data_IF_663124770277
#
_entry.id   IF_663124770277
#
_cell.length_a   1.000
_cell.length_b   1.000
_cell.length_c   1.000
_cell.angle_alpha   90.00
_cell.angle_beta   90.00
_cell.angle_gamma   90.00
#
_symmetry.space_group_name_H-M   'P 1'
#
loop_
_entity.id
_entity.type
_entity.pdbx_description
1 polymer ?
#
# COMPACT_ATOMS: atom_id res chain seq x y z
N UNK A 1 9.38 10.35 -14.45
CA UNK A 1 8.99 8.67 -13.84
C UNK A 1 10.09 8.51 -12.78
N UNK A 2 9.38 7.44 -11.95
CA UNK A 2 9.64 7.00 -10.89
C UNK A 2 10.44 5.29 -11.28
N UNK A 3 11.59 5.09 -10.85
CA UNK A 3 11.92 3.43 -10.79
C UNK A 3 12.19 3.16 -9.13
N UNK A 4 11.38 2.29 -9.03
CA UNK A 4 11.39 2.12 -7.33
C UNK A 4 11.39 0.37 -7.19
N UNK A 5 12.28 0.03 -5.89
CA UNK A 5 12.54 -1.00 -5.61
C UNK A 5 11.26 -1.40 -4.32
N UNK A 6 10.32 -2.97 -4.50
CA UNK A 6 9.85 -2.80 -3.16
C UNK A 6 10.38 -3.60 -2.25
N UNK A 7 10.10 -4.36 -0.93
CA UNK A 7 10.42 -4.98 -0.19
C UNK A 7 10.49 -6.81 -0.88
N UNK A 8 10.13 -7.00 -1.56
CA UNK A 8 10.42 -8.28 -2.54
C UNK A 8 11.70 -8.15 -3.50
N UNK A 9 12.38 -7.03 -3.65
CA UNK A 9 13.63 -7.20 -4.34
C UNK A 9 13.02 -7.08 -5.66
N UNK A 10 11.98 -6.61 -6.13
CA UNK A 10 11.17 -6.32 -7.23
C UNK A 10 11.05 -4.75 -8.22
N UNK A 11 11.56 -4.69 -9.25
CA UNK A 11 11.65 -2.93 -9.37
C UNK A 11 10.22 -2.61 -10.13
N UNK A 12 10.10 -1.60 -10.11
CA UNK A 12 8.67 -1.36 -10.11
C UNK A 12 8.35 0.52 -10.85
N UNK A 13 7.71 0.73 -12.04
CA UNK A 13 7.70 1.67 -12.41
C UNK A 13 6.59 2.46 -12.55
N UNK A 14 6.41 3.80 -11.85
CA UNK A 14 5.48 4.61 -11.68
C UNK A 14 5.90 5.85 -12.75
N UNK A 15 4.72 6.31 -13.50
CA UNK A 15 4.91 7.70 -14.36
C UNK A 15 4.83 8.84 -13.29
N UNK A 16 4.38 9.22 -12.18
CA UNK A 16 4.17 9.96 -11.24
C UNK A 16 4.13 9.53 -10.04
N UNK A 17 3.76 10.09 -9.32
CA UNK A 17 2.53 10.22 -8.23
C UNK A 17 1.22 9.71 -8.69
N UNK A 18 1.14 8.29 -8.40
CA UNK A 18 -0.38 7.82 -8.31
C UNK A 18 -1.17 8.37 -7.74
N UNK A 19 -2.25 7.96 -8.37
CA UNK A 19 -3.86 9.48 -8.24
C UNK A 19 -4.64 8.14 -8.23
N UNK A 20 -4.33 7.09 -8.37
CA UNK A 20 -5.45 5.85 -8.13
C UNK A 20 -4.86 4.56 -7.70
N UNK A 21 -4.87 4.67 -6.38
CA UNK A 21 -4.18 3.64 -5.68
C UNK A 21 -5.58 2.27 -5.28
N UNK A 22 -5.16 1.18 -5.60
CA UNK A 22 -5.54 0.09 -4.86
C UNK A 22 -4.61 -0.44 -3.65
N UNK A 23 -5.56 -0.79 -2.33
CA UNK A 23 -4.83 -1.82 -0.65
C UNK A 23 -5.06 -2.82 -0.98
N UNK A 24 -4.35 -3.59 -1.15
CA UNK A 24 -4.80 -5.33 -0.91
C UNK A 24 -4.80 -5.49 0.87
N UNK A 25 -4.42 -5.08 1.34
CA UNK A 25 -4.11 -4.92 2.88
C UNK A 25 -4.18 -4.20 3.81
N UNK A 26 -4.88 -4.55 5.00
CA UNK A 26 -5.63 -3.76 6.19
C UNK A 26 -4.31 -2.13 6.65
N UNK A 27 -3.65 -3.12 6.61
CA UNK A 27 -2.53 -2.10 7.43
C UNK A 27 -1.73 -0.87 6.81
N UNK A 28 -1.43 -1.65 5.17
CA UNK A 28 -1.45 0.32 4.35
C UNK A 28 -2.61 0.66 3.70
N UNK A 29 -3.79 -0.15 3.86
CA UNK A 29 -4.47 0.99 3.65
C UNK A 29 -4.83 2.27 5.03
N UNK A 30 -4.28 1.50 6.33
CA UNK A 30 -4.48 2.55 7.18
C UNK A 30 -3.16 3.91 7.48
N UNK A 31 -2.00 3.26 6.83
CA UNK A 31 -1.12 4.29 6.50
C UNK A 31 -1.08 5.24 5.43
N UNK A 32 -2.08 4.60 4.32
CA UNK A 32 -2.36 5.80 3.62
C UNK A 32 -3.63 6.52 3.27
N UNK A 33 -4.48 6.45 5.03
CA UNK A 33 -4.84 7.49 5.40
C UNK A 33 -4.34 8.24 6.02
N UNK A 34 -3.69 7.46 7.07
CA UNK A 34 -2.58 8.80 7.77
C UNK A 34 -1.49 9.18 7.25
N UNK A 35 -1.26 9.58 5.91
CA UNK A 35 -0.67 9.85 4.90
C UNK A 35 -1.22 10.90 4.10
N UNK A 36 -2.91 11.24 4.26
CA UNK A 36 -3.56 11.92 4.34
C UNK A 36 -4.05 12.13 2.73
N UNK A 37 -3.68 10.46 2.32
CA UNK A 37 -4.15 10.17 0.72
C UNK A 37 -5.60 9.80 0.37
N UNK A 38 -6.52 10.56 1.03
CA UNK A 38 -7.98 9.74 1.08
C UNK A 38 -8.55 10.09 -0.50
N UNK A 39 -7.74 11.05 -1.57
CA UNK A 39 -8.87 11.09 -2.41
C UNK A 39 -8.10 10.12 -3.62
N UNK A 40 -6.74 9.80 -3.17
CA UNK A 40 -5.86 9.08 -4.15
C UNK A 40 -6.19 7.28 -4.08
N UNK A 41 -6.47 7.09 -3.07
CA UNK A 41 -7.26 5.53 -3.12
C UNK A 41 -8.41 5.24 -3.34
N UNK A 42 -8.36 4.44 -4.04
CA UNK A 42 -9.84 3.99 -4.99
C UNK A 42 -10.87 3.10 -4.57
N UNK A 43 -9.77 1.83 -3.95
CA UNK A 43 -10.24 0.21 -3.76
C UNK A 43 -9.36 -0.35 -2.65
N UNK A 44 -10.12 -0.94 -1.87
CA UNK A 44 -10.09 -1.65 -0.72
C UNK A 44 -10.16 -3.13 -0.67
N UNK A 45 -9.67 -4.01 -0.07
CA UNK A 45 -10.42 -5.22 0.34
C UNK A 45 -11.15 -5.17 1.49
N UNK A 46 -12.01 -6.31 2.02
CA UNK A 46 -13.18 -6.33 2.55
C UNK A 46 -12.89 -6.13 3.95
N UNK A 47 -11.60 -6.35 4.00
CA UNK A 47 -10.81 -6.44 5.42
C UNK A 47 -10.56 -4.89 6.06
N UNK A 48 -10.21 -3.92 5.36
CA UNK A 48 -9.74 -2.97 5.57
C UNK A 48 -10.80 -2.30 6.45
N UNK A 49 -11.00 -2.25 7.29
CA UNK A 49 -11.73 -2.00 8.41
C UNK A 49 -11.97 -0.32 8.94
N UNK A 50 -10.24 0.18 8.70
CA UNK A 50 -10.29 1.70 9.22
C UNK A 50 -9.94 2.10 7.73
N UNK A 51 -9.83 3.50 8.33
CA UNK A 51 -10.90 4.31 8.42
C UNK A 51 -12.08 3.84 8.21
N UNK A 52 -13.17 3.60 9.00
CA UNK A 52 -14.54 2.94 8.61
C UNK A 52 -15.10 3.31 7.79
N UNK A 53 -14.71 5.24 7.45
CA UNK A 53 -15.62 5.73 6.03
C UNK A 53 -15.51 5.36 4.75
N UNK A 54 -13.91 4.73 4.43
CA UNK A 54 -13.79 4.25 3.61
C UNK A 54 -14.42 2.77 3.05
N UNK A 55 -15.21 2.20 4.18
CA UNK A 55 -15.77 1.20 4.25
C UNK A 55 -16.67 1.38 2.39
N UNK A 56 -17.44 2.29 2.92
CA UNK A 56 -18.70 2.75 2.33
C UNK A 56 -18.35 3.53 1.06
N UNK A 57 -16.81 4.88 1.33
CA UNK A 57 -16.50 5.50 0.20
C UNK A 57 -15.86 4.95 -1.56
N UNK A 58 -14.87 3.66 -0.49
CA UNK A 58 -14.15 3.14 -1.40
C UNK A 58 -14.71 1.69 -1.99
N UNK A 59 -14.74 1.22 -3.23
CA UNK A 59 -14.43 0.06 -4.12
C UNK A 59 -14.34 -1.20 -3.32
N UNK A 60 -15.24 -2.04 -2.74
CA UNK A 60 -14.78 -2.99 -2.22
C UNK A 60 -14.38 -3.99 -3.54
N UNK A 61 -13.00 -4.77 -3.15
CA UNK A 61 -12.52 -5.21 -4.16
C UNK A 61 -12.51 -6.95 -4.06
N UNK A 62 -13.27 -7.39 -2.85
CA UNK A 62 -13.25 -8.87 -2.44
C UNK A 62 -12.05 -8.82 -1.22
N UNK A 63 -11.46 -9.85 -1.28
CA UNK A 63 -10.91 -10.92 -0.43
C UNK A 63 -9.12 -10.46 -0.45
N UNK A 64 -8.38 -10.80 0.88
CA UNK A 64 -7.51 -10.25 0.92
C UNK A 64 -6.16 -11.28 -0.20
N UNK A 65 -7.09 -12.34 -0.23
CA UNK A 65 -6.35 -13.70 -0.49
C UNK A 65 -6.54 -14.04 -2.32
N UNK A 66 -7.84 -13.79 -2.04
CA UNK A 66 -8.55 -13.74 -3.83
C UNK A 66 -9.88 -12.92 -3.73
N UNK A 67 -8.79 -11.65 -4.37
CA UNK A 67 -9.74 -10.30 -4.53
C UNK A 67 -10.14 -10.30 -5.73
N UNK A 68 -11.70 -9.77 -6.58
CA UNK A 68 -11.99 -9.80 -7.33
C UNK A 68 -11.22 -8.77 -8.44
N UNK A 69 -10.32 -9.71 -9.91
CA UNK A 69 -9.74 -8.99 -10.42
C UNK A 69 -10.30 -7.86 -11.39
N UNK A 70 -11.62 -8.36 -11.94
CA UNK A 70 -12.29 -7.30 -12.55
C UNK A 70 -12.68 -6.50 -12.08
N UNK A 71 -12.76 -5.93 -10.82
CA UNK A 71 -12.88 -5.00 -10.67
C UNK A 71 -11.91 -4.06 -9.90
N UNK A 72 -11.22 -4.59 -9.69
CA UNK A 72 -9.40 -4.21 -9.78
C UNK A 72 -9.34 -3.20 -11.09
N UNK A 73 -9.44 -3.66 -12.37
CA UNK A 73 -9.01 -3.46 -13.63
C UNK A 73 -10.03 -2.58 -13.74
N UNK A 74 -11.50 -2.39 -13.27
CA UNK A 74 -12.54 -1.55 -13.84
C UNK A 74 -11.79 0.13 -13.11
N UNK A 75 -11.54 -0.35 -11.80
CA UNK A 75 -10.72 1.06 -11.01
C UNK A 75 -9.41 1.19 -12.21
N UNK A 76 -8.55 0.80 -12.89
CA UNK A 76 -7.88 1.26 -13.19
C UNK A 76 -6.58 2.03 -12.43
N UNK A 77 -6.27 1.26 -11.38
CA UNK A 77 -5.48 2.20 -10.72
C UNK A 77 -4.23 2.10 -11.15
N UNK A 78 -3.07 3.12 -10.52
CA UNK A 78 -1.74 3.28 -10.95
C UNK A 78 -0.78 2.32 -9.77
N UNK A 79 -1.27 2.33 -9.13
CA UNK A 79 -0.63 1.29 -8.19
C UNK A 79 -1.28 0.79 -7.35
N UNK A 80 -0.49 -0.63 -7.16
CA UNK A 80 -1.58 -1.33 -6.37
C UNK A 80 -0.46 -2.07 -5.04
N UNK A 81 -0.70 -1.78 -3.79
CA UNK A 81 -0.25 -2.30 -2.58
C UNK A 81 -0.66 -3.31 -1.88
N UNK A 82 0.59 -4.64 -2.36
CA UNK A 82 0.28 -5.62 -1.06
C UNK A 82 1.33 -6.24 -0.26
N UNK A 83 0.88 -7.50 0.15
CA UNK A 83 1.82 -7.96 1.13
C UNK A 83 2.12 -9.39 0.97
N UNK A 84 3.35 -9.61 0.73
CA UNK A 84 4.30 -11.01 0.81
C UNK A 84 3.41 -12.16 1.40
N UNK A 85 3.02 -11.89 2.56
CA UNK A 85 2.28 -12.92 3.31
C UNK A 85 0.58 -12.95 3.64
N UNK A 86 0.18 -11.98 2.85
CA UNK A 86 -1.28 -11.42 3.22
C UNK A 86 -1.90 -11.81 2.07
N UNK A 87 -1.28 -11.63 0.52
CA UNK A 87 -1.57 -11.57 -0.16
C UNK A 87 -1.25 -12.93 -1.38
N UNK A 88 -1.97 -13.86 -2.27
CA UNK A 88 -1.50 -14.92 -2.96
C UNK A 88 -0.88 -14.43 -3.79
N UNK A 89 0.56 -15.33 -4.36
CA UNK A 89 1.02 -15.18 -5.03
C UNK A 89 0.37 -15.48 -6.77
N UNK A 90 -0.22 -15.74 -7.03
CA UNK A 90 -0.98 -15.78 -8.29
C UNK A 90 -1.32 -14.47 -8.66
N UNK A 91 -2.47 -14.22 -7.84
CA UNK A 91 -2.69 -13.25 -7.58
C UNK A 91 -1.81 -12.07 -8.06
N UNK A 92 -0.91 -11.72 -7.58
CA UNK A 92 0.22 -10.88 -7.67
C UNK A 92 0.64 -11.03 -8.59
N UNK A 93 0.98 -12.06 -9.83
CA UNK A 93 1.47 -12.02 -10.56
C UNK A 93 0.55 -12.21 -11.77
N UNK A 94 -0.86 -11.93 -11.58
CA UNK A 94 -1.88 -11.75 -12.74
C UNK A 94 -1.91 -10.39 -12.52
N UNK A 95 -1.33 -9.14 -11.57
CA UNK A 95 -1.68 -8.03 -11.62
C UNK A 95 -0.46 -7.31 -12.20
N UNK A 96 0.50 -7.93 -11.61
CA UNK A 96 1.32 -7.23 -12.28
C UNK A 96 2.20 -6.94 -13.76
N UNK A 97 1.35 -7.74 -14.26
CA UNK A 97 1.23 -7.93 -15.89
C UNK A 97 0.31 -6.52 -16.33
N UNK A 98 -0.32 -6.58 -15.45
CA UNK A 98 -0.98 -4.74 -16.00
C UNK A 98 -0.74 -3.57 -15.14
N UNK A 99 -0.25 -4.15 -14.26
CA UNK A 99 -0.56 -2.61 -13.31
C UNK A 99 0.96 -2.90 -12.34
N UNK A 100 1.45 -1.28 -11.78
CA UNK A 100 2.41 -1.22 -10.94
C UNK A 100 1.95 -2.14 -9.73
N UNK A 101 2.84 -2.73 -9.23
CA UNK A 101 2.39 -3.72 -8.06
C UNK A 101 3.62 -3.41 -7.02
N UNK A 102 3.67 -2.71 -6.03
CA UNK A 102 4.57 -2.74 -4.85
C UNK A 102 4.02 -3.59 -3.57
N UNK A 103 4.79 -4.14 -3.25
CA UNK A 103 5.05 -5.21 -2.22
C UNK A 103 5.60 -5.37 -0.94
N UNK A 104 5.24 -5.32 0.13
CA UNK A 104 5.81 -4.86 1.60
C UNK A 104 6.06 -6.81 2.23
N UNK A 105 7.25 -6.47 2.86
CA UNK A 105 8.02 -7.86 3.59
C UNK A 105 8.43 -7.34 4.38
N UNK A 106 7.22 -7.87 5.32
CA UNK A 106 7.65 -7.14 7.11
C UNK A 106 7.93 -8.23 8.16
N UNK A 107 9.47 -7.99 8.56
CA UNK A 107 9.61 -9.35 9.86
C UNK A 107 9.53 -8.69 10.72
N UNK A 108 10.28 -7.46 10.96
CA UNK A 108 10.73 -6.72 12.20
C UNK A 108 10.69 -4.94 12.07
N UNK A 109 10.36 -4.73 13.00
CA UNK A 109 10.29 -2.72 13.11
C UNK A 109 11.25 -2.20 11.73
N UNK A 110 12.54 -2.52 11.76
CA UNK A 110 12.92 -1.92 10.59
C UNK A 110 12.52 -2.04 9.43
N UNK A 111 11.63 -2.99 9.37
CA UNK A 111 11.30 -3.18 7.92
C UNK A 111 9.71 -2.46 7.58
N UNK A 112 9.31 -2.32 8.92
CA UNK A 112 7.98 -1.38 8.54
C UNK A 112 8.22 0.04 8.88
N UNK A 113 9.43 0.20 9.25
CA UNK A 113 9.60 1.77 9.72
C UNK A 113 9.75 2.72 7.82
N UNK A 114 10.44 0.98 7.12
CA UNK A 114 11.23 0.99 5.72
C UNK A 114 10.47 1.21 4.66
N UNK A 115 8.62 0.77 5.04
CA UNK A 115 7.83 0.75 4.48
C UNK A 115 7.21 1.73 4.37
N UNK A 116 6.91 2.28 5.54
CA UNK A 116 6.40 3.83 5.54
C UNK A 116 7.14 4.85 5.12
N UNK A 117 8.21 4.88 4.75
CA UNK A 117 9.44 5.77 4.14
C UNK A 117 9.29 5.58 2.97
N UNK A 118 9.39 4.09 2.23
CA UNK A 118 8.92 4.05 1.16
C UNK A 118 7.32 4.41 0.19
N UNK A 119 6.70 3.90 0.88
CA UNK A 119 4.95 4.64 0.39
C UNK A 119 5.31 5.56 -0.05
N UNK A 120 5.87 6.79 1.31
CA UNK A 120 5.92 7.83 1.31
C UNK A 120 6.47 8.68 0.34
N UNK A 121 7.37 8.24 0.01
CA UNK A 121 8.43 8.66 -1.40
C UNK A 121 7.46 8.44 -2.05
N UNK A 122 7.16 7.36 -2.66
CA UNK A 122 6.34 7.11 -4.43
C UNK A 122 5.35 7.91 -4.25
N UNK A 123 4.84 8.10 -2.96
CA UNK A 123 3.37 9.20 -3.13
C UNK A 123 3.66 10.41 -3.14
N UNK A 124 4.55 10.99 -2.83
CA UNK A 124 4.95 12.49 -2.53
C UNK A 124 4.59 12.82 -0.91
N UNK A 125 4.36 11.95 -0.39
CA UNK A 125 4.06 12.25 1.17
C UNK A 125 5.58 11.66 1.81
N UNK A 126 6.60 12.15 1.78
CA UNK A 126 7.66 12.41 2.42
C UNK A 126 7.83 12.82 3.58
N UNK A 127 7.68 14.23 3.85
CA UNK A 127 7.45 14.95 5.17
C UNK A 127 6.66 14.46 5.95
N UNK A 128 5.06 13.59 5.73
CA UNK A 128 4.42 12.77 6.49
C UNK A 128 4.60 11.57 6.98
N UNK A 129 5.54 11.02 6.15
CA UNK A 129 5.84 9.41 6.24
C UNK A 129 7.19 9.58 7.37
N UNK A 130 8.24 10.56 7.16
CA UNK A 130 9.29 10.74 7.65
C UNK A 130 8.81 11.13 9.42
N UNK A 131 8.04 12.01 9.64
CA UNK A 131 7.42 12.33 10.85
C UNK A 131 6.83 10.73 11.68
N UNK A 132 6.28 9.85 10.95
CA UNK A 132 5.37 8.94 11.31
C UNK A 132 6.37 8.21 12.02
N UNK A 133 7.29 8.11 10.89
CA UNK A 133 8.50 6.70 11.46
C UNK A 133 9.43 7.45 12.37
N UNK A 134 9.74 8.19 12.59
CA UNK A 134 9.94 8.96 13.44
C UNK A 134 9.66 8.71 14.96
N UNK A 135 8.60 9.40 14.93
CA UNK A 135 7.14 9.21 16.14
C UNK A 135 7.24 8.00 17.10
N UNK A 136 7.43 6.62 15.37
CA UNK A 136 7.00 5.14 15.85
C UNK A 136 8.67 4.81 16.48
N UNK A 137 9.66 5.14 15.72
CA UNK A 137 10.90 4.62 16.30
C UNK A 137 11.31 5.11 18.02
N UNK A 138 10.66 6.30 18.18
CA UNK A 138 10.97 7.03 19.50
C UNK A 138 10.20 6.60 20.49
N UNK A 139 9.06 6.05 20.64
CA UNK A 139 8.07 5.25 21.12
C UNK A 139 8.67 3.63 21.30
N UNK A 140 9.28 3.18 20.20
CA UNK A 140 9.85 2.11 20.52
C UNK A 140 11.46 1.94 21.14
N UNK A 141 11.76 3.14 21.16
CA UNK A 141 13.14 3.47 22.00
C UNK A 141 13.11 3.60 23.32
N UNK A 142 11.86 4.09 23.53
CA UNK A 142 11.21 4.58 24.96
C UNK A 142 11.63 3.38 26.11
N UNK A 143 11.18 1.87 25.23
CA UNK A 143 10.90 0.44 26.44
C UNK A 143 11.82 -0.12 25.81
N UNK A 144 12.85 0.47 25.82
CA UNK A 144 14.25 -0.29 25.32
C UNK A 144 15.39 -0.47 26.36
#
# INVERSE_FOLDING_TARGET
MQVITDQMGRTIRLRDYPRRIVSLVPSQTELLHALGLEQTVVGITRFCTRPESWRSEKVNVGGTKTPDLDKIRALKPDLILGNKEENSADTIHALENSFPVWMSDISTLGDALDMITRVGNMTGKDLEATSMASEIQDKFSQFS
#
